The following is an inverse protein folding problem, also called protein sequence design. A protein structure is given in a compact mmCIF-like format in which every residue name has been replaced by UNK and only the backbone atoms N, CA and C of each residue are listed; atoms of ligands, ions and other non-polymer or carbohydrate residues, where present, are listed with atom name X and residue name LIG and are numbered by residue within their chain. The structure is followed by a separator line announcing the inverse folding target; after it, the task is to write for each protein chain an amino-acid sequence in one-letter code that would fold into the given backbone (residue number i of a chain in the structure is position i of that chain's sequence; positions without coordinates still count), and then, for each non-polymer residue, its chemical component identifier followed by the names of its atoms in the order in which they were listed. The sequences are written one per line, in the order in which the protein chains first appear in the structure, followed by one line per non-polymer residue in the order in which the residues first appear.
data_IF_576018955176
#
_entry.id   IF_576018955176
#
_cell.length_a   1.000
_cell.length_b   1.000
_cell.length_c   1.000
_cell.angle_alpha   90.00
_cell.angle_beta   90.00
_cell.angle_gamma   90.00
#
_symmetry.space_group_name_H-M   'P 1'
#
loop_
_entity.id
_entity.type
_entity.pdbx_description
1 polymer ?
#
# COMPACT_ATOMS: atom_id res chain seq x y z
N UNK A 1 17.28 12.11 59.42
CA UNK A 1 16.60 13.52 59.20
C UNK A 1 16.76 13.65 57.76
N UNK A 2 15.62 13.24 57.19
CA UNK A 2 15.26 13.49 56.32
C UNK A 2 13.64 12.52 55.78
N UNK A 3 12.74 13.42 56.03
CA UNK A 3 11.09 12.79 55.83
C UNK A 3 10.72 13.48 54.70
N UNK A 4 9.36 13.12 54.33
CA UNK A 4 8.47 13.45 54.13
C UNK A 4 8.11 14.64 52.64
N UNK A 5 8.31 13.87 51.56
CA UNK A 5 7.51 14.52 50.32
C UNK A 5 7.19 13.92 49.42
N UNK A 6 6.40 13.03 49.23
CA UNK A 6 5.92 12.00 48.43
C UNK A 6 4.81 11.35 48.50
N UNK A 7 3.59 12.26 49.03
CA UNK A 7 2.30 11.80 49.36
C UNK A 7 1.24 12.96 48.16
N UNK A 8 0.74 13.25 47.24
CA UNK A 8 -0.09 13.75 47.29
C UNK A 8 -0.18 13.78 45.08
N UNK A 9 -0.11 12.92 44.29
CA UNK A 9 -0.27 12.57 43.32
C UNK A 9 -0.73 11.47 42.83
N UNK A 10 -1.70 10.69 43.67
CA UNK A 10 -2.39 9.58 42.98
C UNK A 10 -3.83 9.29 43.45
N UNK A 11 -4.84 10.62 42.97
CA UNK A 11 -6.03 10.49 43.10
C UNK A 11 -6.83 11.28 42.36
N UNK A 12 -6.71 11.28 40.63
CA UNK A 12 -7.33 12.05 40.37
C UNK A 12 -7.79 10.92 38.78
N UNK A 13 -7.81 9.85 39.06
CA UNK A 13 -7.41 8.74 37.78
C UNK A 13 -8.30 7.92 37.87
N UNK A 14 -9.69 7.83 38.58
CA UNK A 14 -10.27 7.16 38.16
C UNK A 14 -11.97 7.83 38.41
N UNK A 15 -12.34 8.42 37.19
CA UNK A 15 -13.60 8.60 36.69
C UNK A 15 -13.71 8.66 35.59
N UNK A 16 -13.46 7.91 34.67
CA UNK A 16 -13.33 7.76 33.00
C UNK A 16 -14.24 6.70 33.18
N UNK A 17 -14.58 5.58 33.33
CA UNK A 17 -15.63 4.22 32.89
C UNK A 17 -16.94 4.52 32.89
N UNK A 18 -17.88 4.93 31.66
CA UNK A 18 -18.89 4.14 32.12
C UNK A 18 -19.91 5.28 30.37
N UNK A 19 -19.37 5.50 29.57
CA UNK A 19 -20.29 5.53 28.27
C UNK A 19 -20.07 4.20 27.08
N UNK A 20 -20.01 3.14 27.52
CA UNK A 20 -20.61 1.95 26.41
C UNK A 20 -22.02 2.08 25.67
N UNK A 21 -22.32 2.67 24.84
CA UNK A 21 -23.85 3.07 24.03
C UNK A 21 -22.98 2.69 22.85
N UNK A 22 -23.57 1.71 22.10
CA UNK A 22 -24.05 1.65 20.40
C UNK A 22 -22.63 2.39 19.93
N UNK A 23 -21.61 2.10 19.55
CA UNK A 23 -20.88 1.77 17.89
C UNK A 23 -21.56 0.83 17.54
N UNK A 24 -22.86 0.43 16.55
CA UNK A 24 -22.95 -0.19 15.69
C UNK A 24 -21.82 -0.15 14.67
N UNK A 25 -22.64 -1.59 14.09
CA UNK A 25 -21.87 -1.67 12.75
C UNK A 25 -21.80 -0.79 11.25
N UNK A 26 -22.08 0.31 11.05
CA UNK A 26 -21.82 1.60 10.52
C UNK A 26 -20.22 2.64 10.61
N UNK A 27 -19.47 1.65 11.76
CA UNK A 27 -18.16 2.11 11.65
C UNK A 27 -17.31 1.61 10.61
N UNK A 28 -17.59 -0.17 10.13
CA UNK A 28 -16.42 -0.59 9.12
C UNK A 28 -16.40 -0.06 7.68
N UNK A 29 -17.64 0.18 7.35
CA UNK A 29 -18.02 0.74 6.32
C UNK A 29 -17.64 2.35 5.95
N UNK A 30 -17.39 3.11 7.35
CA UNK A 30 -16.97 4.45 7.48
C UNK A 30 -15.14 4.14 7.30
N UNK A 31 -14.61 3.58 8.05
CA UNK A 31 -13.34 3.16 7.52
C UNK A 31 -12.80 3.51 6.13
N UNK A 32 -13.31 2.45 5.06
CA UNK A 32 -12.99 2.50 4.09
C UNK A 32 -13.58 3.20 3.44
N UNK A 33 -13.92 4.27 3.48
CA UNK A 33 -15.56 5.33 2.56
C UNK A 33 -14.92 6.77 2.73
N UNK A 34 -13.84 6.83 4.17
CA UNK A 34 -13.58 8.01 4.65
C UNK A 34 -12.53 8.99 3.64
N UNK A 35 -11.67 7.57 2.95
CA UNK A 35 -10.80 8.30 1.98
C UNK A 35 -10.99 8.95 0.36
N UNK A 36 -12.27 8.32 0.19
CA UNK A 36 -12.73 9.35 -1.57
C UNK A 36 -13.85 9.90 -1.00
N UNK A 37 -14.01 11.06 -1.49
CA UNK A 37 -14.94 12.16 -1.27
C UNK A 37 -15.02 13.27 -2.24
N UNK A 38 -14.38 12.99 -3.31
CA UNK A 38 -14.06 13.61 -4.68
C UNK A 38 -15.51 14.16 -5.34
N UNK A 39 -16.06 15.19 -5.91
CA UNK A 39 -16.81 15.48 -6.56
C UNK A 39 -16.88 15.32 -8.26
N UNK A 40 -17.39 14.74 -8.98
CA UNK A 40 -16.88 15.13 -10.33
C UNK A 40 -17.44 16.35 -11.02
N UNK A 41 -16.07 16.78 -12.18
CA UNK A 41 -15.96 17.86 -12.93
C UNK A 41 -17.53 17.98 -13.30
N UNK A 42 -17.43 19.18 -13.79
CA UNK A 42 -18.33 19.62 -14.73
C UNK A 42 -18.29 18.69 -16.22
N UNK A 43 -17.75 17.98 -16.42
CA UNK A 43 -18.37 17.04 -17.63
C UNK A 43 -18.10 15.50 -16.93
N UNK A 44 -18.45 15.48 -15.88
CA UNK A 44 -18.98 14.04 -14.94
C UNK A 44 -18.03 13.10 -14.87
N UNK A 45 -16.49 14.03 -14.78
CA UNK A 45 -15.16 12.88 -14.65
C UNK A 45 -14.93 13.28 -13.35
N UNK A 46 -14.10 12.31 -12.37
CA UNK A 46 -13.57 12.27 -11.50
C UNK A 46 -11.91 12.76 -11.77
N UNK A 47 -11.22 14.06 -11.17
CA UNK A 47 -9.99 14.41 -11.25
C UNK A 47 -9.02 13.52 -10.44
N UNK A 48 -8.07 12.86 -10.74
CA UNK A 48 -7.04 12.23 -10.52
C UNK A 48 -5.81 12.83 -10.50
N UNK A 49 -4.68 12.82 -9.43
CA UNK A 49 -3.60 13.13 -10.06
C UNK A 49 -2.64 12.41 -10.49
N UNK A 50 -1.90 12.59 -11.30
CA UNK A 50 -0.93 11.33 -12.17
C UNK A 50 0.28 11.96 -11.84
N UNK A 51 1.32 10.94 -11.14
CA UNK A 51 2.82 11.42 -11.03
C UNK A 51 3.32 10.06 -12.13
N UNK A 52 3.74 10.69 -13.34
CA UNK A 52 4.33 9.77 -13.64
C UNK A 52 5.64 9.01 -13.32
N UNK A 53 6.64 10.40 -12.39
CA UNK A 53 7.55 9.56 -11.83
C UNK A 53 8.90 9.51 -12.88
N UNK A 54 9.98 8.45 -12.52
CA UNK A 54 10.93 8.42 -13.38
C UNK A 54 11.32 7.35 -14.35
N UNK A 55 12.27 7.13 -15.21
CA UNK A 55 13.02 6.28 -15.73
C UNK A 55 11.58 5.43 -16.52
N UNK A 56 11.31 4.18 -16.48
CA UNK A 56 10.23 4.16 -17.87
C UNK A 56 8.57 4.66 -17.28
N UNK A 57 8.38 5.07 -15.92
CA UNK A 57 7.42 6.16 -15.78
C UNK A 57 6.72 6.63 -16.45
N UNK A 58 6.71 7.59 -17.23
CA UNK A 58 6.03 8.10 -18.22
C UNK A 58 5.95 7.10 -19.29
N UNK A 59 6.60 6.20 -19.51
CA UNK A 59 5.70 5.33 -20.80
C UNK A 59 4.67 4.37 -20.22
N UNK A 60 4.57 4.01 -19.20
CA UNK A 60 4.29 2.74 -18.19
C UNK A 60 2.45 3.57 -17.72
N UNK A 61 3.04 5.26 -17.70
CA UNK A 61 1.63 6.29 -17.31
C UNK A 61 0.81 6.14 -18.51
N UNK A 62 1.35 6.40 -19.90
CA UNK A 62 0.79 6.94 -21.10
C UNK A 62 0.32 5.56 -21.31
N UNK A 63 0.50 4.56 -21.20
CA UNK A 63 -0.10 2.67 -21.42
C UNK A 63 -1.53 3.25 -20.55
N UNK A 64 -1.21 3.22 -19.45
CA UNK A 64 -2.24 3.24 -18.52
C UNK A 64 -3.57 4.31 -18.83
N UNK A 65 -3.33 5.24 -19.24
CA UNK A 65 -4.24 6.53 -19.59
C UNK A 65 -4.78 6.35 -20.93
N UNK A 66 -3.99 5.29 -22.02
CA UNK A 66 -4.83 5.00 -23.35
C UNK A 66 -5.92 3.80 -22.88
N UNK A 67 -5.21 2.70 -22.10
CA UNK A 67 -6.74 1.71 -21.18
C UNK A 67 -7.62 2.11 -21.01
N UNK A 68 -7.60 3.13 -20.21
CA UNK A 68 -8.62 3.73 -19.32
C UNK A 68 -9.34 4.33 -20.04
N UNK A 69 -8.83 5.36 -21.35
CA UNK A 69 -9.60 6.08 -21.67
C UNK A 69 -10.24 5.33 -23.17
N UNK A 70 -9.74 3.85 -23.43
CA UNK A 70 -10.71 2.94 -23.81
C UNK A 70 -11.97 2.17 -23.34
N UNK A 71 -11.66 2.28 -21.93
CA UNK A 71 -12.63 1.73 -21.16
C UNK A 71 -13.40 2.70 -21.04
N UNK A 72 -13.27 3.87 -21.46
CA UNK A 72 -14.36 4.74 -20.91
C UNK A 72 -14.79 5.11 -19.38
N UNK A 73 -13.07 4.92 -18.48
CA UNK A 73 -13.07 5.40 -16.75
C UNK A 73 -13.73 7.02 -16.91
N UNK A 74 -14.74 7.47 -16.08
CA UNK A 74 -14.90 8.77 -16.20
C UNK A 74 -13.67 9.39 -14.90
N UNK A 75 -12.53 9.59 -15.59
CA UNK A 75 -11.61 10.09 -15.34
C UNK A 75 -10.69 11.01 -15.97
N UNK A 76 -10.23 12.52 -15.36
CA UNK A 76 -9.42 13.35 -15.62
C UNK A 76 -8.42 13.22 -15.36
N UNK A 77 -7.17 13.34 -15.78
CA UNK A 77 -5.80 12.90 -15.10
C UNK A 77 -5.17 14.79 -15.14
N UNK A 78 -4.61 15.09 -13.77
CA UNK A 78 -3.89 16.03 -13.74
C UNK A 78 -2.60 15.73 -12.86
N UNK A 79 -2.18 15.77 -14.45
CA UNK A 79 -0.45 15.17 -14.30
C UNK A 79 0.82 16.48 -13.51
N UNK A 80 0.90 16.13 -12.44
CA UNK A 80 1.92 16.41 -11.45
C UNK A 80 3.52 16.40 -11.67
N UNK A 81 4.41 17.12 -11.61
CA UNK A 81 6.14 16.65 -10.99
C UNK A 81 5.92 16.61 -9.53
N UNK A 82 7.12 15.83 -9.42
CA UNK A 82 7.62 15.62 -8.25
C UNK A 82 9.06 15.88 -7.94
N UNK A 83 9.50 16.08 -9.09
CA UNK A 83 11.01 16.55 -8.92
C UNK A 83 11.50 17.71 -7.78
N UNK A 84 12.09 16.83 -6.60
CA UNK A 84 12.24 17.35 -5.34
C UNK A 84 12.83 18.81 -5.69
N UNK A 85 12.44 20.00 -5.02
CA UNK A 85 12.73 21.21 -4.59
C UNK A 85 13.40 21.67 -3.40
N UNK A 86 14.56 22.44 -3.19
CA UNK A 86 15.01 22.64 -2.17
C UNK A 86 14.67 23.97 -1.37
N UNK A 87 13.88 23.43 -0.29
CA UNK A 87 13.38 24.74 0.49
C UNK A 87 14.03 24.86 1.52
N UNK A 88 14.57 26.39 2.56
CA UNK A 88 15.13 26.04 3.39
C UNK A 88 15.86 25.35 3.78
N UNK A 89 16.34 24.73 2.89
CA UNK A 89 17.97 23.87 2.84
C UNK A 89 17.72 22.59 3.49
N UNK A 90 15.61 22.11 3.50
CA UNK A 90 15.23 20.96 2.94
C UNK A 90 14.81 20.16 1.90
N UNK A 91 14.74 19.39 1.60
CA UNK A 91 14.07 18.66 0.20
C UNK A 91 13.00 18.40 0.46
N UNK A 92 11.98 18.94 -0.41
CA UNK A 92 10.64 19.17 -0.19
C UNK A 92 10.02 18.87 -1.37
N UNK A 93 8.85 18.39 -1.94
CA UNK A 93 7.70 18.04 -2.66
C UNK A 93 7.43 19.42 -3.14
N UNK A 94 7.04 19.58 -4.55
CA UNK A 94 6.48 20.91 -5.06
C UNK A 94 5.47 21.17 -4.53
N UNK A 95 5.03 22.33 -4.21
CA UNK A 95 3.74 22.67 -3.52
C UNK A 95 2.08 22.29 -4.43
N UNK A 96 2.52 22.32 -5.54
CA UNK A 96 1.44 22.11 -6.98
C UNK A 96 0.95 20.90 -6.86
N UNK A 97 1.85 19.88 -6.93
CA UNK A 97 1.57 18.43 -6.63
C UNK A 97 1.27 17.80 -5.15
N UNK A 98 1.46 18.63 -3.80
CA UNK A 98 0.84 18.22 -2.93
C UNK A 98 -0.61 18.88 -2.87
N UNK A 99 -0.88 19.98 -2.89
CA UNK A 99 -2.22 20.82 -3.28
C UNK A 99 -3.07 20.02 -4.31
N UNK A 100 -2.46 19.41 -5.32
CA UNK A 100 -3.26 18.73 -6.77
C UNK A 100 -3.61 17.36 -6.56
N UNK A 101 -2.47 16.36 -4.76
CA UNK A 101 -3.40 14.97 -4.61
C UNK A 101 -4.63 15.91 -3.46
N UNK A 102 -4.36 16.81 -2.97
CA UNK A 102 -4.82 17.26 -1.64
C UNK A 102 -6.78 17.60 -2.62
N UNK A 103 -6.21 18.16 -3.76
CA UNK A 103 -7.89 18.36 -4.28
C UNK A 103 -8.51 16.93 -4.65
N UNK A 104 -7.88 16.55 -5.60
CA UNK A 104 -8.15 14.92 -5.87
C UNK A 104 -8.66 14.11 -4.99
N UNK A 105 -7.67 14.37 -3.91
CA UNK A 105 -7.67 12.98 -2.72
C UNK A 105 -7.59 11.95 -3.02
N UNK A 106 -7.29 11.43 -4.73
CA UNK A 106 -6.59 10.14 -4.92
C UNK A 106 -5.58 10.56 -5.90
N UNK A 107 -4.44 9.70 -6.02
CA UNK A 107 -3.83 9.72 -7.11
C UNK A 107 -2.92 8.45 -7.43
N UNK A 108 -2.76 8.46 -9.13
CA UNK A 108 -1.46 7.03 -9.55
C UNK A 108 -0.24 7.63 -9.29
N UNK A 109 0.49 6.45 -9.22
CA UNK A 109 2.27 7.33 -8.78
C UNK A 109 2.93 5.99 -10.01
N UNK A 110 3.68 6.44 -10.57
CA UNK A 110 4.56 5.84 -11.33
C UNK A 110 6.07 5.41 -9.99
N UNK A 111 6.96 5.05 -10.46
CA UNK A 111 8.53 4.52 -9.96
C UNK A 111 9.23 6.60 -9.69
N UNK A 112 9.65 6.57 -8.51
CA UNK A 112 10.34 7.33 -8.06
C UNK A 112 11.70 7.05 -8.06
N UNK A 113 13.17 7.96 -8.34
CA UNK A 113 14.11 7.43 -7.78
C UNK A 113 14.72 8.04 -6.97
N UNK A 114 15.18 6.97 -5.78
CA UNK A 114 15.94 7.91 -4.67
C UNK A 114 17.31 7.66 -4.89
N UNK A 115 18.35 9.20 -5.44
CA UNK A 115 19.37 9.27 -5.68
C UNK A 115 20.17 8.41 -3.62
N UNK A 116 21.64 7.57 -4.32
CA UNK A 116 22.34 7.20 -3.41
C UNK A 116 23.26 8.10 -2.84
N UNK A 117 23.53 8.89 -1.39
CA UNK A 117 24.02 9.53 -1.39
C UNK A 117 23.57 10.17 0.38
N UNK A 118 24.83 10.91 0.79
CA UNK A 118 24.19 11.32 2.12
C UNK A 118 23.15 12.70 1.87
N UNK A 119 22.46 12.76 2.47
CA UNK A 119 21.44 14.30 2.68
C UNK A 119 20.44 14.11 1.74
N UNK A 120 19.82 12.85 0.91
CA UNK A 120 19.06 13.13 0.28
C UNK A 120 17.93 12.21 0.94
N UNK A 121 16.92 12.59 0.95
CA UNK A 121 15.26 12.04 1.66
C UNK A 121 14.80 11.27 0.57
N UNK A 122 14.26 10.21 0.54
CA UNK A 122 13.39 9.42 -0.27
C UNK A 122 12.28 10.23 -0.47
N UNK A 123 11.60 10.55 -1.39
CA UNK A 123 10.78 10.82 -2.28
C UNK A 123 9.38 10.17 -2.12
N UNK A 124 9.31 9.08 -1.85
CA UNK A 124 8.67 7.84 -1.31
C UNK A 124 8.08 7.84 0.07
N UNK A 125 9.11 8.40 0.75
CA UNK A 125 8.69 8.18 2.36
C UNK A 125 8.61 10.14 2.51
N UNK A 126 8.65 10.64 1.93
CA UNK A 126 8.29 12.26 2.11
C UNK A 126 6.98 11.93 1.48
N UNK A 127 6.20 11.66 0.61
CA UNK A 127 4.94 11.48 0.35
C UNK A 127 4.16 10.76 1.71
N UNK A 128 4.90 9.91 1.83
CA UNK A 128 3.68 8.73 2.92
C UNK A 128 3.77 9.37 4.40
N UNK A 129 4.55 10.54 4.68
CA UNK A 129 4.27 11.62 5.86
C UNK A 129 3.39 12.72 5.27
N UNK A 130 3.58 13.08 4.15
CA UNK A 130 3.02 14.63 3.61
C UNK A 130 1.61 14.15 3.94
N UNK A 131 1.12 12.70 3.50
CA UNK A 131 -0.32 12.36 3.61
C UNK A 131 -1.01 11.48 4.32
N UNK A 132 0.15 11.46 5.50
CA UNK A 132 0.21 10.42 6.19
C UNK A 132 -0.93 9.01 5.96
N UNK A 133 0.19 8.26 5.02
CA UNK A 133 -0.40 7.22 4.16
C UNK A 133 -0.25 6.38 5.18
N UNK A 134 -1.08 5.46 5.97
CA UNK A 134 -0.74 4.81 7.16
C UNK A 134 -0.52 3.42 6.83
N UNK A 135 -1.45 2.96 5.88
CA UNK A 135 -1.82 1.54 5.55
C UNK A 135 -1.38 1.52 4.22
N UNK A 136 -0.39 0.59 3.79
CA UNK A 136 -0.17 0.10 2.50
C UNK A 136 -1.00 -1.47 2.36
N UNK A 137 -1.44 -1.24 1.06
CA UNK A 137 -2.24 -2.71 0.93
C UNK A 137 -1.61 -3.60 -0.29
N UNK A 138 -1.36 -4.71 -0.17
CA UNK A 138 -0.36 -6.10 -1.23
C UNK A 138 -1.32 -6.52 -1.36
N UNK A 139 -2.06 -6.81 -2.83
CA UNK A 139 -2.39 -8.37 -2.69
C UNK A 139 -1.51 -8.77 -3.68
N UNK A 140 -1.33 -9.99 -3.57
CA UNK A 140 -0.59 -10.70 -4.51
C UNK A 140 -1.00 -11.90 -4.85
N UNK A 141 -1.69 -11.69 -6.06
CA UNK A 141 -2.83 -12.98 -6.71
C UNK A 141 -2.02 -13.24 -7.99
N UNK A 142 -1.69 -15.03 -8.38
CA UNK A 142 -1.38 -15.87 -9.18
C UNK A 142 -1.84 -15.28 -10.90
N UNK A 143 -2.03 -14.85 -11.98
CA UNK A 143 -1.98 -14.87 -13.09
C UNK A 143 -2.48 -15.70 -14.12
N UNK A 144 -3.58 -16.32 -14.41
CA UNK A 144 -3.60 -17.98 -14.95
C UNK A 144 -2.89 -17.48 -16.43
N UNK A 145 -2.11 -18.18 -17.01
CA UNK A 145 -1.40 -18.61 -17.88
C UNK A 145 0.14 -17.94 -17.84
N UNK A 146 0.15 -17.45 -16.48
CA UNK A 146 1.68 -17.25 -16.29
C UNK A 146 1.96 -18.02 -15.29
N UNK A 147 3.28 -18.80 -15.62
CA UNK A 147 3.96 -19.88 -15.33
C UNK A 147 4.76 -19.27 -13.93
N UNK A 148 4.03 -19.65 -12.44
CA UNK A 148 5.22 -18.82 -11.62
C UNK A 148 5.38 -20.72 -10.71
N UNK A 149 6.14 -20.40 -9.54
CA UNK A 149 6.93 -21.76 -8.98
C UNK A 149 5.69 -22.21 -7.81
N UNK A 150 4.52 -21.50 -7.72
CA UNK A 150 3.70 -21.82 -6.79
C UNK A 150 2.05 -21.53 -8.05
N UNK A 151 1.36 -22.32 -7.72
CA UNK A 151 0.04 -21.92 -8.49
C UNK A 151 -1.27 -21.00 -7.59
N UNK A 152 -1.91 -20.66 -7.80
CA UNK A 152 -3.07 -20.07 -6.92
C UNK A 152 -2.52 -19.54 -5.82
N UNK A 153 -2.00 -18.66 -5.66
CA UNK A 153 -1.38 -17.53 -5.03
C UNK A 153 -2.41 -16.37 -4.88
N UNK A 154 -2.89 -16.47 -3.78
CA UNK A 154 -4.16 -14.90 -3.02
C UNK A 154 -3.48 -14.85 -2.09
N UNK A 155 -2.69 -14.55 -1.68
CA UNK A 155 -2.59 -13.52 -0.55
C UNK A 155 -2.51 -11.99 -0.19
N UNK A 156 -3.25 -11.35 0.92
CA UNK A 156 -3.27 -9.81 1.19
C UNK A 156 -2.56 -9.71 2.14
N UNK A 157 -1.56 -8.63 2.25
CA UNK A 157 -0.88 -8.30 3.20
C UNK A 157 -1.74 -6.65 3.08
N UNK A 158 -0.92 -6.45 4.13
CA UNK A 158 -1.69 -4.53 4.67
C UNK A 158 -0.70 -4.08 6.03
N UNK A 159 0.27 -3.40 5.62
CA UNK A 159 1.08 -3.33 6.34
C UNK A 159 1.42 -1.87 7.10
N UNK A 160 1.58 -1.68 7.94
CA UNK A 160 1.48 0.02 8.81
C UNK A 160 2.65 0.50 8.29
N UNK A 161 2.57 1.73 7.89
CA UNK A 161 3.73 2.93 6.79
C UNK A 161 3.70 3.75 7.27
N UNK A 162 4.01 4.30 8.41
CA UNK A 162 4.35 5.45 8.95
C UNK A 162 5.26 5.65 10.19
N UNK A 163 5.27 4.51 10.75
CA UNK A 163 6.67 4.34 12.01
C UNK A 163 7.34 2.84 11.77
N UNK A 164 7.68 2.72 13.09
CA UNK A 164 8.91 1.22 12.90
C UNK A 164 9.83 1.52 12.66
N UNK A 165 10.95 0.85 12.32
CA UNK A 165 12.38 1.28 11.95
C UNK A 165 12.46 2.18 11.17
N UNK A 166 11.11 2.88 9.99
CA UNK A 166 11.53 3.47 9.15
C UNK A 166 11.12 4.87 9.92
N UNK A 167 10.86 5.45 10.99
CA UNK A 167 11.07 6.32 12.22
C UNK A 167 12.11 7.34 11.34
N UNK A 168 13.28 6.42 11.02
CA UNK A 168 14.37 7.14 11.18
C UNK A 168 14.99 7.68 12.42
N UNK A 169 14.60 7.26 13.33
CA UNK A 169 15.39 7.49 14.66
C UNK A 169 16.41 6.65 15.06
N UNK A 170 17.64 7.31 14.72
CA UNK A 170 19.04 6.98 14.91
C UNK A 170 20.07 7.76 15.65
N UNK A 171 20.58 6.79 16.56
CA UNK A 171 21.51 7.56 17.35
C UNK A 171 22.87 7.04 17.33
N UNK A 172 24.50 7.93 16.76
CA UNK A 172 25.55 7.20 17.84
C UNK A 172 25.64 7.50 18.96
N UNK A 173 25.36 6.57 19.82
CA UNK A 173 26.05 6.54 21.47
C UNK A 173 27.47 6.87 21.60
N UNK A 174 28.04 5.76 20.79
CA UNK A 174 29.81 6.44 21.04
C UNK A 174 30.07 6.08 19.67
N UNK A 175 31.30 6.50 19.26
CA UNK A 175 32.29 5.39 18.17
C UNK A 175 32.15 4.35 17.82
N UNK A 176 31.70 3.72 16.87
CA UNK A 176 31.30 2.85 16.57
C UNK A 176 30.15 1.91 16.56
N UNK A 177 29.30 2.70 18.02
CA UNK A 177 27.84 2.25 18.37
C UNK A 177 26.85 2.86 17.97
N UNK A 178 26.06 2.14 17.21
CA UNK A 178 24.60 2.83 16.45
C UNK A 178 23.53 2.20 17.14
N UNK A 179 22.37 3.11 17.31
CA UNK A 179 21.34 2.26 17.58
C UNK A 179 20.10 3.26 16.99
N UNK A 180 19.04 2.07 15.95
CA UNK A 180 18.18 2.66 15.63
C UNK A 180 17.01 2.45 16.54
N UNK A 181 15.90 2.78 16.70
CA UNK A 181 14.98 2.71 17.45
C UNK A 181 13.53 2.39 16.42
N UNK A 182 13.21 1.09 17.16
CA UNK A 182 12.05 0.49 16.26
C UNK A 182 11.05 1.86 17.02
N UNK A 183 9.94 2.43 16.32
CA UNK A 183 8.82 3.05 17.27
C UNK A 183 7.35 2.43 16.83
N UNK A 184 6.74 1.79 17.77
CA UNK A 184 5.41 1.60 17.54
C UNK A 184 4.56 2.20 18.22
N UNK A 185 3.29 3.02 18.35
CA UNK A 185 2.31 3.70 19.12
C UNK A 185 0.89 2.80 18.95
N UNK A 186 0.69 2.89 20.07
CA UNK A 186 -0.83 2.69 20.36
C UNK A 186 -2.30 2.83 18.89
N UNK A 187 -1.85 4.12 18.72
CA UNK A 187 -2.60 4.94 17.87
C UNK A 187 -2.67 4.07 16.01
N UNK A 188 -0.81 4.29 15.49
CA UNK A 188 -0.70 3.63 14.24
C UNK A 188 -1.25 2.15 13.97
N UNK A 189 -0.84 1.39 15.36
CA UNK A 189 -1.76 0.17 15.47
C UNK A 189 -3.30 0.05 15.36
N UNK A 190 -3.72 0.47 16.32
CA UNK A 190 -4.95 0.68 16.39
C UNK A 190 -5.64 1.24 14.73
N UNK A 191 -5.09 2.20 13.90
CA UNK A 191 -5.64 2.69 12.66
C UNK A 191 -5.30 1.32 11.69
N UNK A 192 -4.47 0.89 11.46
CA UNK A 192 -3.99 0.34 10.45
C UNK A 192 -4.56 -1.02 10.35
N UNK A 193 -4.75 -2.01 12.28
CA UNK A 193 -5.74 -3.31 12.36
C UNK A 193 -7.13 -2.92 11.69
N UNK A 194 -7.84 -1.84 12.52
CA UNK A 194 -9.29 -1.27 12.15
C UNK A 194 -9.90 -1.17 10.38
N UNK A 195 -8.46 -0.70 9.35
CA UNK A 195 -8.30 -0.83 8.16
C UNK A 195 -8.43 -2.48 7.76
N UNK A 196 -7.40 -3.30 8.09
CA UNK A 196 -6.97 -4.25 7.81
C UNK A 196 -8.40 -5.72 8.20
N UNK A 197 -9.33 -5.39 9.24
CA UNK A 197 -10.42 -5.94 9.43
C UNK A 197 -11.52 -5.40 8.30
N UNK A 198 -11.91 -3.94 8.53
CA UNK A 198 -12.71 -3.63 7.58
C UNK A 198 -12.19 -3.82 5.95
N UNK A 199 -11.08 -3.85 5.40
CA UNK A 199 -10.34 -4.69 3.94
C UNK A 199 -11.22 -5.86 3.97
N UNK A 200 -10.36 -6.97 5.05
CA UNK A 200 -11.42 -8.24 5.05
C UNK A 200 -12.81 -8.49 4.62
N UNK A 201 -13.40 -7.59 5.46
CA UNK A 201 -14.80 -7.18 5.35
C UNK A 201 -15.13 -7.27 3.73
N UNK A 202 -14.40 -5.94 3.24
CA UNK A 202 -14.95 -5.47 1.74
C UNK A 202 -14.83 -6.57 0.75
N UNK A 203 -13.60 -7.49 1.00
CA UNK A 203 -13.48 -8.38 0.20
C UNK A 203 -13.76 -9.79 0.30
N UNK A 204 -14.64 -10.08 1.40
CA UNK A 204 -15.53 -11.31 2.14
C UNK A 204 -14.42 -12.25 2.63
N UNK A 205 -13.10 -11.49 3.25
CA UNK A 205 -12.13 -12.86 3.41
C UNK A 205 -12.61 -12.68 4.94
N UNK A 206 -12.93 -13.97 5.56
CA UNK A 206 -13.52 -14.09 7.34
C UNK A 206 -12.33 -14.24 8.06
N UNK A 207 -11.16 -14.17 7.64
CA UNK A 207 -9.75 -13.87 8.84
C UNK A 207 -9.14 -13.09 8.71
N UNK A 208 -8.42 -12.09 9.85
CA UNK A 208 -6.97 -11.41 9.91
C UNK A 208 -6.08 -11.84 11.01
N UNK A 209 -4.82 -12.48 10.18
CA UNK A 209 -3.75 -12.73 10.83
C UNK A 209 -2.57 -11.86 11.18
N UNK A 210 -2.26 -11.10 12.51
CA UNK A 210 -1.51 -10.44 13.02
C UNK A 210 -0.11 -11.03 13.06
N UNK A 211 0.76 -10.19 12.09
CA UNK A 211 2.14 -11.08 12.00
C UNK A 211 3.34 -9.76 12.70
N UNK A 212 3.96 -10.71 13.60
CA UNK A 212 4.76 -10.35 14.59
C UNK A 212 5.46 -11.16 15.33
N UNK A 213 6.61 -10.61 16.10
CA UNK A 213 7.56 -10.96 16.86
C UNK A 213 7.92 -10.89 18.41
N UNK A 214 6.35 -10.49 18.81
CA UNK A 214 5.91 -10.40 20.43
C UNK A 214 6.86 -11.22 21.21
N UNK A 215 7.14 -12.38 21.27
CA UNK A 215 8.23 -13.30 22.01
C UNK A 215 9.58 -13.00 22.33
N UNK A 216 9.64 -11.89 21.35
CA UNK A 216 11.03 -11.66 21.43
C UNK A 216 11.00 -9.84 22.03
N UNK A 217 10.36 -9.13 21.12
CA UNK A 217 10.08 -7.56 21.03
C UNK A 217 8.95 -7.53 22.08
N UNK A 218 8.79 -7.64 23.74
CA UNK A 218 7.69 -8.21 23.86
C UNK A 218 7.03 -6.35 24.32
N UNK A 219 7.69 -5.66 24.23
CA UNK A 219 6.91 -3.89 24.37
C UNK A 219 6.43 -3.94 22.89
N UNK A 220 7.45 -3.56 22.26
CA UNK A 220 6.76 -3.37 20.70
C UNK A 220 6.03 -4.04 19.80
N UNK A 221 6.33 -5.22 19.41
CA UNK A 221 5.46 -6.11 19.06
C UNK A 221 3.94 -6.38 20.12
N UNK A 222 3.95 -6.67 21.17
CA UNK A 222 3.46 -6.88 21.99
C UNK A 222 2.34 -6.13 22.42
N UNK A 223 3.00 -4.76 22.26
CA UNK A 223 1.48 -3.58 22.04
C UNK A 223 0.94 -3.90 20.22
N UNK A 224 1.74 -3.89 19.29
CA UNK A 224 0.93 -4.19 18.28
C UNK A 224 -0.37 -5.10 18.34
N UNK A 225 0.48 -6.86 18.61
CA UNK A 225 -0.02 -7.65 18.85
C UNK A 225 -1.72 -7.41 19.51
N UNK A 226 -1.69 -6.61 20.90
CA UNK A 226 -2.44 -6.48 22.07
C UNK A 226 -3.84 -5.83 21.44
N UNK A 227 -3.22 -4.56 20.72
CA UNK A 227 -4.35 -3.72 19.83
C UNK A 227 -4.92 -4.68 18.40
N UNK A 228 -4.20 -5.27 17.98
CA UNK A 228 -4.67 -5.81 16.74
C UNK A 228 -6.05 -7.04 17.41
N UNK A 229 -5.46 -7.39 18.92
CA UNK A 229 -6.68 -8.28 19.33
C UNK A 229 -7.94 -7.38 20.18
N UNK A 230 -7.67 -6.53 20.57
CA UNK A 230 -9.06 -5.57 21.18
C UNK A 230 -9.24 -5.23 19.60
N UNK A 231 -8.85 -4.83 18.42
CA UNK A 231 -9.72 -3.97 18.14
C UNK A 231 -10.61 -5.31 16.83
N UNK A 232 -10.29 -6.47 16.85
CA UNK A 232 -11.01 -7.59 16.57
C UNK A 232 -12.29 -7.72 17.32
N UNK A 233 -12.21 -7.64 18.61
CA UNK A 233 -13.81 -7.78 18.98
C UNK A 233 -14.35 -6.69 18.42
N UNK A 234 -14.15 -5.73 17.96
CA UNK A 234 -15.59 -4.82 17.46
C UNK A 234 -15.55 -5.54 15.96
N UNK A 235 -15.28 -6.62 15.69
CA UNK A 235 -15.63 -7.55 14.13
C UNK A 235 -15.58 -8.70 14.39
N UNK A 236 -16.71 -9.47 15.41
CA UNK A 236 -16.81 -10.91 15.68
C UNK A 236 -16.99 -12.07 14.61
N UNK A 237 -17.77 -11.06 13.34
CA UNK A 237 -17.45 -12.00 12.43
C UNK A 237 -16.77 -12.46 11.55
N UNK A 238 -15.18 -11.85 12.00
CA UNK A 238 -14.16 -12.00 10.78
C UNK A 238 -13.05 -12.84 12.29
N UNK A 239 -12.64 -14.00 11.89
CA UNK A 239 -11.73 -14.58 12.52
C UNK A 239 -10.41 -13.73 13.05
N UNK A 240 -10.18 -13.87 14.19
CA UNK A 240 -8.47 -13.34 14.20
C UNK A 240 -7.71 -14.31 15.04
N UNK A 241 -6.14 -14.45 14.23
CA UNK A 241 -5.05 -15.01 14.99
C UNK A 241 -3.78 -14.36 14.92
N UNK A 242 -3.07 -14.86 15.30
CA UNK A 242 -1.48 -14.50 15.05
C UNK A 242 -0.45 -15.43 14.44
N UNK A 243 0.42 -14.59 14.38
CA UNK A 243 1.57 -15.95 13.58
C UNK A 243 3.25 -15.03 13.65
N UNK A 244 4.02 -15.45 14.32
CA UNK A 244 5.22 -15.07 14.28
C UNK A 244 5.63 -15.13 12.76
N UNK A 245 6.72 -13.80 12.65
CA UNK A 245 7.18 -13.30 11.29
C UNK A 245 7.61 -14.75 10.72
N UNK A 246 8.83 -15.19 11.28
CA UNK A 246 10.07 -15.76 10.93
C UNK A 246 9.17 -17.31 10.56
N UNK A 247 7.65 -17.59 11.07
CA UNK A 247 6.87 -18.57 11.04
C UNK A 247 6.14 -18.22 9.73
N UNK A 248 5.67 -17.00 9.73
CA UNK A 248 4.97 -16.87 8.45
C UNK A 248 5.90 -16.68 7.17
N UNK A 249 7.08 -16.38 7.14
CA UNK A 249 8.27 -16.02 6.17
C UNK A 249 8.35 -17.60 5.27
N UNK A 250 8.54 -18.56 6.67
CA UNK A 250 8.70 -19.85 6.10
C UNK A 250 7.44 -20.77 5.51
N UNK A 251 6.41 -20.11 6.03
CA UNK A 251 4.61 -20.64 5.34
C UNK A 251 4.91 -19.90 4.12
N UNK A 252 4.58 -19.00 3.70
CA UNK A 252 4.63 -18.26 2.69
C UNK A 252 5.53 -18.66 1.70
N UNK A 253 6.32 -19.28 2.10
CA UNK A 253 7.53 -19.63 1.14
C UNK A 253 7.32 -21.13 0.96
N UNK A 254 6.83 -21.78 1.86
CA UNK A 254 6.24 -23.62 2.20
C UNK A 254 5.00 -23.73 1.12
N UNK A 255 4.24 -23.18 1.22
CA UNK A 255 2.90 -22.91 1.18
C UNK A 255 1.97 -21.86 0.91
N UNK A 256 1.79 -20.96 0.30
CA UNK A 256 1.05 -19.69 0.19
C UNK A 256 -0.27 -19.64 0.41
N UNK A 257 -0.83 -21.27 0.38
CA UNK A 257 -2.35 -21.49 0.09
C UNK A 257 -3.28 -21.27 1.18
N UNK A 258 -1.75 -21.31 2.60
CA UNK A 258 -2.82 -21.06 4.07
C UNK A 258 -2.83 -19.86 4.43
N UNK A 259 -2.59 -18.83 3.44
CA UNK A 259 -2.81 -17.22 3.77
C UNK A 259 -3.68 -16.97 2.63
N UNK A 260 -4.66 -17.97 1.84
CA UNK A 260 -5.17 -17.72 0.85
C UNK A 260 -6.67 -17.28 1.64
N UNK A 261 -7.40 -17.61 2.53
CA UNK A 261 -8.24 -17.09 3.11
C UNK A 261 -8.30 -15.79 4.51
N UNK A 262 -7.38 -15.32 4.44
CA UNK A 262 -6.43 -14.49 5.46
C UNK A 262 -6.27 -12.84 5.06
N UNK A 263 -6.53 -11.77 5.56
CA UNK A 263 -5.83 -10.77 5.21
C UNK A 263 -4.35 -10.29 6.81
N UNK A 264 -3.22 -10.56 6.06
CA UNK A 264 -1.94 -10.39 7.19
C UNK A 264 -1.93 -9.06 7.18
N UNK A 265 -1.84 -8.26 8.63
CA UNK A 265 -1.37 -6.99 9.33
C UNK A 265 0.12 -7.21 10.03
N UNK A 266 0.27 -6.12 9.71
CA UNK A 266 1.82 -6.19 10.62
C UNK A 266 2.41 -4.57 10.21
N UNK A 267 3.64 -4.34 11.47
CA UNK A 267 4.46 -3.62 11.36
C UNK A 267 5.17 -3.81 10.15
N UNK A 268 5.67 -2.29 9.49
CA UNK A 268 6.04 -1.43 8.75
C UNK A 268 7.27 -2.23 7.86
N UNK A 269 8.49 -2.84 8.52
CA UNK A 269 9.40 -3.50 8.25
C UNK A 269 9.04 -5.03 7.72
N UNK A 270 8.53 -5.54 8.66
CA UNK A 270 8.04 -6.93 8.22
C UNK A 270 7.00 -7.13 6.97
N UNK A 271 6.21 -6.08 6.55
CA UNK A 271 4.98 -5.93 5.61
C UNK A 271 6.07 -5.93 4.51
N UNK A 272 7.15 -5.08 4.47
CA UNK A 272 8.18 -4.62 3.19
C UNK A 272 9.02 -5.83 2.99
N UNK A 273 9.41 -6.68 3.91
CA UNK A 273 10.02 -7.91 3.63
C UNK A 273 8.94 -8.86 3.06
N UNK A 274 7.72 -9.15 3.86
CA UNK A 274 6.85 -10.47 3.00
C UNK A 274 6.36 -10.04 1.68
N UNK A 275 6.11 -8.35 1.72
CA UNK A 275 5.36 -8.09 0.08
C UNK A 275 6.20 -8.33 -1.03
N UNK A 276 7.25 -8.33 -0.88
CA UNK A 276 8.60 -8.40 -2.15
C UNK A 276 8.55 -10.18 -1.86
N UNK A 277 8.26 -10.55 -0.60
CA UNK A 277 8.70 -12.45 -1.25
C UNK A 277 7.25 -12.42 -1.66
N UNK A 278 6.43 -12.13 -1.35
CA UNK A 278 4.64 -11.95 -2.01
C UNK A 278 4.93 -11.90 -3.62
N UNK A 279 5.28 -10.95 -3.58
CA UNK A 279 5.66 -10.42 -4.96
C UNK A 279 6.82 -11.19 -5.90
N UNK A 280 7.59 -11.94 -5.32
CA UNK A 280 8.10 -12.98 -5.68
C UNK A 280 7.67 -14.51 -6.49
N UNK A 281 6.63 -14.24 -5.45
CA UNK A 281 5.60 -15.95 -5.89
C UNK A 281 5.00 -15.92 -6.88
N UNK A 282 4.43 -14.53 -7.16
CA UNK A 282 3.31 -14.20 -8.40
C UNK A 282 4.29 -14.04 -9.12
N UNK A 283 5.89 -13.84 -9.72
CA UNK A 283 6.46 -13.77 -11.06
C UNK A 283 7.27 -12.29 -10.71
N UNK A 284 7.39 -11.03 -9.61
CA UNK A 284 7.87 -10.46 -9.73
C UNK A 284 7.08 -9.00 -9.54
N UNK A 285 7.80 -7.65 -9.20
CA UNK A 285 7.36 -6.82 -8.35
C UNK A 285 6.46 -6.33 -10.32
N UNK A 286 6.84 -6.42 -10.94
CA UNK A 286 5.97 -5.78 -12.71
C UNK A 286 4.72 -6.23 -12.45
N UNK A 287 4.30 -7.60 -11.73
CA UNK A 287 2.43 -7.87 -11.27
C UNK A 287 2.32 -7.32 -10.17
N UNK A 288 2.34 -6.58 -9.59
CA UNK A 288 2.04 -6.78 -8.29
C UNK A 288 1.43 -5.14 -8.18
N UNK A 289 0.43 -4.78 -7.78
CA UNK A 289 -0.16 -3.86 -7.15
C UNK A 289 0.15 -3.45 -5.91
N UNK A 290 0.27 -2.01 -5.83
CA UNK A 290 -0.19 -1.23 -4.26
C UNK A 290 -0.94 -0.04 -4.13
N UNK A 291 -1.75 0.30 -2.98
CA UNK A 291 -2.05 1.04 -2.49
C UNK A 291 -1.59 1.25 -0.94
N UNK A 292 -1.11 2.88 -1.25
CA UNK A 292 -0.73 3.06 0.02
C UNK A 292 -2.22 4.49 0.63
N UNK A 293 -2.63 3.92 1.96
CA UNK A 293 -4.01 4.61 2.16
C UNK A 293 -3.71 5.68 3.13
N UNK A 294 -4.54 6.65 3.22
CA UNK A 294 -4.95 8.31 4.18
C UNK A 294 -5.45 8.36 4.52
N UNK A 295 -6.05 8.99 5.48
CA UNK A 295 -7.52 9.30 5.88
C UNK A 295 -7.69 10.43 5.09
N UNK A 296 -6.67 11.80 4.38
CA UNK A 296 -6.84 12.71 3.88
C UNK A 296 -6.77 12.47 2.27
N UNK A 297 -6.32 11.86 1.95
CA UNK A 297 -5.58 11.39 0.65
C UNK A 297 -4.84 9.28 0.45
N UNK A 298 -5.61 8.89 -1.02
CA UNK A 298 -5.08 7.65 -1.06
C UNK A 298 -3.77 7.59 -2.35
N UNK A 299 -2.74 6.75 -2.39
CA UNK A 299 -1.82 7.20 -3.81
C UNK A 299 -1.46 5.49 -4.02
N UNK A 300 -1.89 5.34 -4.91
CA UNK A 300 -1.76 4.48 -5.45
C UNK A 300 -0.85 3.87 -6.87
N UNK A 301 0.39 3.14 -6.42
CA UNK A 301 1.27 3.11 -7.03
C UNK A 301 2.02 1.81 -7.73
N UNK A 302 3.04 1.83 -8.69
CA UNK A 302 3.97 0.76 -8.97
C UNK A 302 5.12 0.63 -7.85
N UNK A 303 5.35 -0.80 -7.71
CA UNK A 303 6.51 -1.07 -6.67
C UNK A 303 7.71 -1.04 -7.29
N UNK A 304 8.19 -1.30 -8.02
CA UNK A 304 9.30 -1.97 -9.49
C UNK A 304 10.21 -0.42 -9.08
N UNK A 305 11.64 -0.70 -9.87
CA UNK A 305 12.01 0.67 -10.02
C UNK A 305 11.95 1.57 -11.47
N UNK A 306 12.90 2.52 -11.71
CA UNK A 306 12.82 3.16 -12.25
C UNK A 306 13.36 2.42 -13.89
N UNK A 307 13.98 1.66 -13.85
CA UNK A 307 14.24 0.64 -14.53
C UNK A 307 15.06 1.95 -16.15
N UNK A 308 16.26 2.56 -15.32
CA UNK A 308 16.78 3.58 -16.87
C UNK A 308 17.53 3.05 -17.87
N UNK A 309 17.95 1.72 -17.83
CA UNK A 309 18.30 1.36 -18.43
C UNK A 309 17.72 1.07 -19.90
N UNK A 310 16.22 0.54 -19.47
CA UNK A 310 15.41 0.03 -20.83
C UNK A 310 14.24 1.60 -21.21
N UNK A 311 14.22 2.66 -20.54
CA UNK A 311 13.51 3.94 -20.30
C UNK A 311 13.20 4.49 -21.65
N UNK A 312 12.51 4.82 -22.16
CA UNK A 312 11.72 5.33 -23.86
C UNK A 312 12.44 4.20 -24.84
N UNK A 313 12.41 2.95 -24.83
CA UNK A 313 12.53 1.88 -25.67
C UNK A 313 11.50 1.09 -25.63
N UNK A 314 10.38 1.36 -25.66
CA UNK A 314 8.86 0.54 -25.43
C UNK A 314 9.07 -0.91 -25.34
N UNK A 315 9.96 -1.13 -24.03
CA UNK A 315 10.15 -2.46 -23.40
C UNK A 315 9.25 -2.77 -22.21
N UNK A 316 9.05 -1.84 -21.05
CA UNK A 316 8.54 -1.53 -20.31
C UNK A 316 7.67 -2.27 -19.87
N UNK A 317 6.69 -2.93 -19.00
CA UNK A 317 5.44 -3.53 -18.48
C UNK A 317 5.17 -2.52 -17.91
N UNK A 318 3.56 -2.49 -17.92
CA UNK A 318 2.55 -1.39 -17.70
C UNK A 318 1.94 -1.97 -16.56
N UNK A 319 1.44 -3.58 -16.23
CA UNK A 319 0.90 -4.88 -15.91
C UNK A 319 0.57 -3.65 -14.00
N UNK A 320 1.84 -3.94 -13.45
CA UNK A 320 2.09 -3.37 -12.14
C UNK A 320 0.90 -1.91 -11.99
N UNK A 321 1.70 -0.93 -12.18
CA UNK A 321 0.69 0.21 -12.82
C UNK A 321 -0.44 -0.14 -13.16
N UNK A 322 -0.79 -0.43 -13.99
CA UNK A 322 -2.43 -0.86 -14.98
C UNK A 322 -3.12 -1.49 -13.76
N UNK A 323 -2.84 -2.44 -13.05
CA UNK A 323 -3.21 -3.15 -11.65
C UNK A 323 -3.34 -2.59 -10.43
N UNK A 324 -2.53 -1.88 -10.05
CA UNK A 324 -2.64 -0.22 -8.93
C UNK A 324 -3.53 0.76 -9.43
N UNK A 325 -3.87 1.15 -10.86
CA UNK A 325 -4.80 2.03 -11.15
C UNK A 325 -6.08 1.04 -11.34
N UNK A 326 -6.11 -0.07 -11.59
CA UNK A 326 -7.73 -0.90 -11.04
C UNK A 326 -8.06 -1.18 -9.38
N UNK A 327 -6.79 -1.25 -8.61
CA UNK A 327 -7.30 -0.88 -7.63
C UNK A 327 -7.77 0.54 -7.00
N UNK A 328 -7.36 1.57 -7.35
CA UNK A 328 -7.78 3.12 -7.53
C UNK A 328 -9.35 2.97 -7.98
N UNK A 329 -9.31 2.46 -8.61
CA UNK A 329 -10.93 2.56 -9.16
C UNK A 329 -11.89 1.93 -8.50
N UNK A 330 -11.53 0.73 -7.60
CA UNK A 330 -11.96 -0.21 -6.79
C UNK A 330 -12.44 0.60 -5.80
N UNK A 331 -10.95 1.39 -5.04
CA UNK A 331 -11.18 2.19 -3.97
C UNK A 331 -12.36 3.89 -4.40
N UNK A 332 -12.49 3.81 -5.32
CA UNK A 332 -13.15 5.06 -5.61
C UNK A 332 -14.67 4.52 -6.67
N UNK A 333 -14.70 3.09 -5.99
CA UNK A 333 -16.26 2.15 -6.64
C UNK A 333 -16.70 2.18 -8.13
N UNK A 334 -15.70 2.48 -8.78
CA UNK A 334 -15.84 2.14 -10.50
C UNK A 334 -15.29 0.77 -10.49
N UNK A 335 -16.40 -0.10 -9.96
CA UNK A 335 -16.26 -1.34 -10.01
C UNK A 335 -15.95 -1.94 -11.59
N UNK A 336 -17.52 -1.77 -12.19
CA UNK A 336 -17.30 -2.47 -13.86
C UNK A 336 -16.11 -2.11 -14.67
N UNK A 337 -15.94 -0.77 -14.27
CA UNK A 337 -14.49 0.16 -15.24
C UNK A 337 -13.46 -0.72 -14.58
N UNK A 338 -13.23 -1.01 -13.03
CA UNK A 338 -12.24 -1.92 -12.95
C UNK A 338 -12.29 -3.28 -12.95
N UNK A 339 -12.76 -4.35 -13.35
CA UNK A 339 -13.35 -5.89 -13.74
C UNK A 339 -13.06 -5.69 -14.98
N UNK A 340 -13.87 -4.74 -16.12
CA UNK A 340 -13.45 -4.59 -17.33
C UNK A 340 -11.92 -4.33 -17.39
N UNK A 341 -11.18 -3.76 -17.27
CA UNK A 341 -9.81 -3.85 -17.55
C UNK A 341 -8.81 -4.91 -16.92
N UNK A 342 -9.38 -5.29 -15.90
CA UNK A 342 -8.64 -6.57 -15.17
C UNK A 342 -8.91 -7.88 -15.91
N UNK A 343 -10.19 -7.61 -16.32
CA UNK A 343 -10.05 -8.96 -17.14
C UNK A 343 -9.46 -8.67 -18.50
N UNK A 344 -9.23 -7.82 -19.29
CA UNK A 344 -8.72 -7.50 -20.61
C UNK A 344 -7.31 -8.04 -20.33
N UNK A 345 -6.68 -7.01 -18.98
CA UNK A 345 -5.62 -7.21 -18.81
C UNK A 345 -4.71 -9.36 -18.69
N UNK A 346 -5.53 -9.51 -17.95
CA UNK A 346 -5.12 -11.30 -17.48
C UNK A 346 -6.20 -12.00 -18.29
N UNK A 347 -6.92 -11.92 -19.41
CA UNK A 347 -6.77 -12.65 -20.61
C UNK A 347 -5.79 -12.40 -21.80
N UNK A 348 -5.41 -11.17 -21.72
CA UNK A 348 -4.11 -10.78 -22.83
C UNK A 348 -2.98 -11.35 -22.41
N UNK A 349 -2.39 -11.93 -20.99
CA UNK A 349 -1.38 -12.23 -20.11
C UNK A 349 -1.90 -14.05 -20.56
N UNK A 350 -2.99 -14.60 -20.05
CA UNK A 350 -3.21 -16.00 -20.18
C UNK A 350 -2.80 -16.45 -21.68
N UNK A 351 -3.78 -15.47 -22.27
CA UNK A 351 -3.43 -15.97 -24.01
C UNK A 351 -1.93 -16.14 -23.87
N UNK A 352 -1.01 -15.53 -23.99
CA UNK A 352 0.56 -15.25 -23.92
C UNK A 352 0.93 -15.36 -25.08
N UNK A 353 0.23 -14.28 -26.15
CA UNK A 353 1.31 -14.27 -27.72
C UNK A 353 1.86 -12.64 -27.39
N UNK A 354 1.15 -12.21 -26.26
CA UNK A 354 1.14 -10.44 -26.77
C UNK A 354 1.90 -10.07 -25.24
N UNK A 355 3.16 -10.85 -24.97
CA UNK A 355 3.90 -10.66 -23.50
C UNK A 355 5.34 -9.95 -23.57
N UNK A 356 5.59 -8.78 -22.71
CA UNK A 356 6.60 -8.04 -22.84
C UNK A 356 7.61 -8.70 -22.07
N UNK A 357 8.97 -8.78 -22.47
CA UNK A 357 9.78 -9.23 -22.24
C UNK A 357 10.20 -9.45 -20.55
N UNK A 358 9.95 -8.86 -19.19
CA UNK A 358 10.00 -9.37 -18.44
C UNK A 358 8.96 -10.66 -17.81
N UNK A 359 7.82 -10.56 -18.88
CA UNK A 359 6.92 -11.55 -18.65
C UNK A 359 7.21 -13.18 -19.85
N UNK A 360 8.31 -12.97 -20.00
CA UNK A 360 8.88 -14.48 -21.26
C UNK A 360 8.63 -13.78 -22.56
N UNK A 361 8.08 -13.11 -23.17
CA UNK A 361 7.55 -12.05 -24.50
C UNK A 361 8.39 -11.66 -25.15
N UNK A 362 8.31 -11.54 -26.59
CA UNK A 362 8.97 -10.35 -27.52
C UNK A 362 8.41 -9.13 -27.61
N UNK A 363 7.12 -8.70 -27.28
CA UNK A 363 6.49 -7.79 -27.57
C UNK A 363 6.74 -6.31 -26.84
N UNK A 364 6.45 -5.30 -27.42
CA UNK A 364 7.05 -4.24 -27.43
C UNK A 364 5.68 -3.33 -26.03
N UNK A 365 6.07 -2.66 -25.64
CA UNK A 365 4.80 -1.98 -24.50
C UNK A 365 3.77 -1.15 -25.44
N UNK A 366 3.59 -0.84 -25.97
CA UNK A 366 2.85 -0.40 -27.72
C UNK A 366 1.96 -1.61 -27.72
N UNK A 367 2.63 -2.61 -28.38
CA UNK A 367 1.36 -3.62 -29.10
C UNK A 367 1.13 -4.75 -27.33
N UNK A 368 1.92 -4.44 -26.34
CA UNK A 368 0.89 -4.87 -25.46
C UNK A 368 -0.22 -4.63 -24.80
N UNK A 369 -0.13 -2.90 -24.85
CA UNK A 369 -1.13 -1.98 -24.84
C UNK A 369 -2.70 -1.98 -25.97
N UNK A 370 -2.01 -2.18 -26.67
CA UNK A 370 -3.12 -2.63 -27.89
C UNK A 370 -4.01 -3.67 -27.67
N UNK A 371 -3.00 -4.67 -27.62
CA UNK A 371 -3.98 -6.19 -27.02
C UNK A 371 -4.90 -6.13 -25.99
N UNK A 372 -4.15 -5.04 -24.94
CA UNK A 372 -5.00 -5.22 -23.68
C UNK A 372 -6.26 -4.41 -24.68
N UNK A 373 -6.07 -3.47 -25.06
CA UNK A 373 -7.06 -2.32 -25.75
C UNK A 373 -8.57 -3.17 -26.42
N UNK A 374 -7.80 -3.78 -27.54
CA UNK A 374 -8.93 -4.38 -28.41
C UNK A 374 -9.58 -5.48 -27.41
N UNK A 375 -9.86 -6.25 -26.26
CA UNK A 375 -10.45 -6.66 -25.69
C UNK A 375 -11.34 -6.26 -24.25
N UNK A 376 -11.21 -4.69 -24.32
CA UNK A 376 -12.29 -3.73 -23.74
C UNK A 376 -13.72 -4.02 -24.86
#
# INVERSE_FOLDING_TARGET
MLSNTAKGAVSTVQNATKTNGNRSASTAASTLTEAFNAEKNADGNYTVTLIPGDGIGPEISRSVKAIFAAANTPIEWEEVDVTPTIKDGKVSIPEEAIQSVRKSTVALKGPLATPIGKGHVSLNLTLRRTFNLYANVRPCRSIQGYKTPYDDVDTVLIRENTEGEYSGIEHEVVDGVVQSIKLITREASERVARYAFAYAESIGRDRVTAVHKANIMKLADGLFLQVCKEVSQDFPHIKFDDILLDRACLNITADPSIFADTVMVMPNLYGDILSDMGAGLIGGLGLTPSGNIGRDASIFEAVHGTAPDIAGQDKANSTALLLSGIMMLRHMRLYEQADNIEKAVFDTIAEGKTLTGDLGGKSSLTEYTSAIISRL
#
